data_IF_880649284835
#
_entry.id   IF_880649284835
#
_cell.length_a   1.000
_cell.length_b   1.000
_cell.length_c   1.000
_cell.angle_alpha   90.00
_cell.angle_beta   90.00
_cell.angle_gamma   90.00
#
_symmetry.space_group_name_H-M   'P 1'
#
loop_
_entity.id
_entity.type
_entity.pdbx_description
1 polymer ?
#
# COMPACT_ATOMS: atom_id res chain seq x y z
N UNK A 1 15.66 -13.74 -8.20
CA UNK A 1 14.82 -12.95 -8.12
C UNK A 1 13.44 -13.77 -7.47
N UNK A 2 13.75 -14.52 -7.46
CA UNK A 2 12.27 -15.59 -7.34
C UNK A 2 11.99 -16.01 -5.79
N UNK A 3 12.84 -15.45 -5.11
CA UNK A 3 12.42 -15.77 -3.71
C UNK A 3 11.68 -14.35 -2.85
N UNK A 4 11.53 -13.35 -3.43
CA UNK A 4 11.17 -12.58 -3.03
C UNK A 4 9.62 -12.31 -2.98
N UNK A 5 9.28 -12.95 -4.01
CA UNK A 5 7.99 -13.08 -4.20
C UNK A 5 7.18 -14.17 -3.12
N UNK A 6 8.21 -15.23 -2.30
CA UNK A 6 7.40 -15.90 -1.85
C UNK A 6 7.52 -15.35 -0.67
N UNK A 7 8.10 -14.52 -0.05
CA UNK A 7 8.50 -13.85 1.29
C UNK A 7 7.28 -13.05 1.54
N UNK A 8 6.99 -12.08 0.66
CA UNK A 8 5.62 -11.09 0.46
C UNK A 8 4.21 -11.65 0.37
N UNK A 9 4.43 -12.98 -0.06
CA UNK A 9 3.06 -13.97 -0.02
C UNK A 9 2.95 -14.37 0.97
N UNK A 10 3.63 -15.03 2.06
CA UNK A 10 3.40 -15.23 3.26
C UNK A 10 3.43 -14.19 4.31
N UNK A 11 4.10 -13.05 4.21
CA UNK A 11 4.36 -11.58 5.13
C UNK A 11 2.25 -11.35 4.89
N UNK A 12 1.86 -11.09 3.61
CA UNK A 12 0.57 -11.09 3.01
C UNK A 12 -0.87 -12.33 3.74
N UNK A 13 -0.22 -13.18 3.83
CA UNK A 13 -1.06 -14.56 4.35
C UNK A 13 -1.11 -13.67 5.66
N UNK A 14 -0.46 -14.07 6.21
CA UNK A 14 -0.31 -13.37 7.52
C UNK A 14 -0.71 -12.33 8.14
N UNK A 15 -0.77 -11.42 7.20
CA UNK A 15 -1.74 -10.25 7.22
C UNK A 15 -2.87 -10.00 7.39
N UNK A 16 -3.42 -10.91 5.94
CA UNK A 16 -4.80 -11.41 5.47
C UNK A 16 -5.65 -11.88 7.17
N UNK A 17 -4.77 -13.33 7.53
CA UNK A 17 -5.15 -13.95 9.22
C UNK A 17 -5.36 -12.66 10.30
N UNK A 18 -4.42 -11.83 10.32
CA UNK A 18 -3.99 -10.50 11.62
C UNK A 18 -5.69 -9.60 11.33
N UNK A 19 -5.97 -9.20 10.32
CA UNK A 19 -6.67 -8.51 9.80
C UNK A 19 -8.32 -8.93 9.58
N UNK A 20 -8.17 -10.67 9.29
CA UNK A 20 -9.33 -10.82 8.87
C UNK A 20 -10.01 -10.92 7.32
N UNK A 21 -9.26 -10.31 6.84
CA UNK A 21 -9.29 -10.01 5.10
C UNK A 21 -9.60 -11.37 4.65
N UNK A 22 -10.92 -11.38 3.99
CA UNK A 22 -11.19 -12.59 2.78
C UNK A 22 -11.21 -12.07 1.23
N UNK A 23 -10.45 -12.06 0.33
CA UNK A 23 -10.41 -11.87 -0.95
C UNK A 23 -11.60 -12.70 -1.75
N UNK A 24 -12.18 -12.57 -2.61
CA UNK A 24 -13.58 -13.37 -3.16
C UNK A 24 -12.43 -14.26 -4.51
N UNK A 25 -11.67 -13.22 -4.92
CA UNK A 25 -11.06 -13.75 -6.38
C UNK A 25 -9.35 -13.71 -6.16
N UNK A 26 -8.27 -14.64 -7.15
CA UNK A 26 -7.38 -13.92 -7.60
C UNK A 26 -7.01 -13.00 -7.71
N UNK A 27 -7.65 -12.27 -8.40
CA UNK A 27 -7.39 -11.15 -9.31
C UNK A 27 -7.38 -9.72 -8.43
N UNK A 28 -8.53 -9.94 -7.52
CA UNK A 28 -8.88 -9.11 -6.28
C UNK A 28 -7.59 -9.29 -5.58
N UNK A 29 -7.00 -10.33 -5.09
CA UNK A 29 -5.89 -10.77 -4.52
C UNK A 29 -5.09 -9.94 -4.61
N UNK A 30 -4.15 -10.21 -6.14
CA UNK A 30 -3.01 -9.38 -6.69
C UNK A 30 -3.18 -8.42 -7.08
N UNK A 31 -4.62 -7.43 -7.10
CA UNK A 31 -4.43 -6.09 -6.85
C UNK A 31 -4.22 -5.66 -6.03
N UNK A 32 -4.99 -6.35 -4.65
CA UNK A 32 -4.71 -5.67 -3.06
C UNK A 32 -3.53 -6.03 -2.51
N UNK A 33 -2.73 -7.39 -2.86
CA UNK A 33 -1.03 -7.42 -2.90
C UNK A 33 -0.36 -6.36 -3.22
N UNK A 34 -0.99 -5.78 -4.43
CA UNK A 34 0.07 -4.55 -5.30
C UNK A 34 0.26 -3.66 -4.04
N UNK A 35 -1.29 -3.41 -4.21
CA UNK A 35 -1.25 -2.43 -3.26
C UNK A 35 -0.33 -1.95 -1.39
N UNK A 36 -0.31 -3.43 -1.17
CA UNK A 36 0.34 -3.36 -0.16
C UNK A 36 2.01 -3.46 -0.22
N UNK A 37 2.37 -3.56 -0.91
CA UNK A 37 3.60 -3.92 -1.01
C UNK A 37 4.15 -1.99 -1.41
N UNK A 38 3.29 -1.41 -2.55
CA UNK A 38 3.34 0.11 -2.52
C UNK A 38 3.40 0.71 -1.23
N UNK A 39 2.26 0.46 -0.39
CA UNK A 39 2.57 1.15 0.97
C UNK A 39 3.97 0.49 2.09
N UNK A 40 4.23 -0.95 2.09
CA UNK A 40 5.56 -1.14 2.52
C UNK A 40 6.97 -0.45 2.20
N UNK A 41 6.93 0.07 0.73
CA UNK A 41 7.97 0.22 -0.06
C UNK A 41 7.71 1.84 0.34
N UNK A 42 6.69 2.65 0.37
CA UNK A 42 6.23 4.14 1.15
C UNK A 42 6.73 4.03 2.74
N UNK A 43 6.00 2.91 3.61
CA UNK A 43 6.44 3.02 4.78
C UNK A 43 8.03 2.87 5.11
N UNK A 44 8.67 2.48 4.68
CA UNK A 44 10.33 1.83 4.29
C UNK A 44 10.47 3.35 4.11
N UNK A 45 10.57 3.54 3.18
CA UNK A 45 11.14 4.88 2.81
C UNK A 45 10.55 6.20 3.38
N UNK A 46 9.37 6.23 4.18
CA UNK A 46 9.37 7.26 5.16
C UNK A 46 9.95 7.26 6.80
N UNK A 47 10.07 6.11 6.82
CA UNK A 47 10.83 5.51 8.01
C UNK A 47 12.31 5.89 8.24
N UNK A 48 13.01 5.39 6.90
CA UNK A 48 14.13 5.97 6.76
C UNK A 48 14.43 7.28 6.96
N UNK A 49 13.36 8.41 6.01
CA UNK A 49 13.43 9.45 6.37
C UNK A 49 12.67 10.45 7.69
N UNK A 50 12.58 9.72 8.53
CA UNK A 50 12.04 9.52 10.12
C UNK A 50 13.44 9.54 10.59
N UNK A 51 14.70 8.00 10.30
CA UNK A 51 15.54 7.78 11.18
C UNK A 51 16.44 8.88 10.94
N UNK A 52 16.39 9.75 9.45
CA UNK A 52 17.25 10.79 9.34
C UNK A 52 16.78 12.36 9.69
N UNK A 53 15.85 12.17 10.34
CA UNK A 53 15.35 13.24 11.13
C UNK A 53 14.66 14.46 10.20
N UNK A 54 14.03 13.70 8.77
CA UNK A 54 13.07 14.76 7.57
C UNK A 54 11.79 14.71 8.33
N UNK A 55 11.69 13.33 8.46
CA UNK A 55 10.26 13.35 9.19
C UNK A 55 9.77 13.39 10.93
N UNK A 56 8.80 14.19 11.24
CA UNK A 56 8.40 13.91 12.46
C UNK A 56 7.43 12.76 12.94
N UNK A 57 7.12 11.45 11.93
CA UNK A 57 6.01 10.84 12.48
C UNK A 57 7.29 9.45 11.74
N UNK A 58 6.78 8.72 12.19
CA UNK A 58 6.78 6.94 11.97
C UNK A 58 5.57 6.59 10.93
N UNK A 59 5.53 6.26 10.33
CA UNK A 59 4.42 5.50 9.36
C UNK A 59 4.73 3.74 9.67
N UNK A 60 3.57 3.46 10.03
CA UNK A 60 3.42 1.36 9.83
C UNK A 60 2.51 0.47 9.01
N UNK A 61 3.12 -0.13 8.61
CA UNK A 61 1.75 -1.43 7.83
C UNK A 61 0.66 -1.39 8.39
N UNK A 62 -0.79 -1.21 8.35
CA UNK A 62 -1.59 -0.92 9.07
C UNK A 62 -3.02 -1.91 8.53
N UNK A 63 -4.14 -1.51 8.80
CA UNK A 63 -5.11 -1.92 8.28
C UNK A 63 -5.88 -1.46 6.90
N UNK A 64 -5.08 -0.09 6.56
CA UNK A 64 -5.26 0.79 5.26
C UNK A 64 -4.29 0.11 4.46
N UNK A 65 -3.43 -0.53 4.53
CA UNK A 65 -2.40 -0.84 3.52
C UNK A 65 -2.92 -1.61 2.61
N UNK A 66 -4.23 -2.10 2.53
CA UNK A 66 -4.67 -2.54 1.34
C UNK A 66 -5.74 -1.35 0.61
N UNK A 67 -5.77 -0.21 1.00
CA UNK A 67 -6.75 0.62 0.80
C UNK A 67 -5.63 2.20 0.07
N UNK A 68 -5.41 2.06 -0.87
CA UNK A 68 -4.77 3.30 -1.71
C UNK A 68 -5.44 4.42 -1.16
N UNK A 69 -4.74 5.32 -0.82
CA UNK A 69 -5.25 6.57 -1.25
C UNK A 69 -6.27 7.83 -1.63
N UNK A 70 -6.25 6.75 -3.01
CA UNK A 70 -7.72 6.76 -3.81
C UNK A 70 -8.89 6.46 -4.32
N UNK A 71 -8.78 5.12 -3.31
CA UNK A 71 -10.42 4.42 -2.91
C UNK A 71 -10.89 5.17 -1.62
N UNK A 72 -9.51 5.48 -0.88
CA UNK A 72 -10.06 6.42 0.72
C UNK A 72 -10.98 7.41 0.82
N UNK A 73 -10.83 8.40 -0.34
CA UNK A 73 -11.28 9.55 -0.93
C UNK A 73 -12.71 9.07 -1.41
N UNK A 74 -14.04 9.12 -0.21
CA UNK A 74 -14.86 8.36 -0.45
C UNK A 74 -15.76 9.88 -1.29
N UNK A 75 -15.98 9.54 -2.34
CA UNK A 75 -17.50 10.24 -2.93
C UNK A 75 -17.19 11.80 -3.01
N UNK A 76 -16.25 13.04 -2.81
CA UNK A 76 -16.14 14.13 -4.27
C UNK A 76 -16.55 14.26 -4.97
N UNK A 77 -17.39 14.20 -6.02
CA UNK A 77 -17.90 14.58 -7.07
C UNK A 77 -17.08 16.27 -7.36
N UNK A 78 -16.18 16.23 -7.79
CA UNK A 78 -15.10 17.33 -8.67
C UNK A 78 -14.68 16.99 -9.56
N UNK A 79 -15.04 16.49 -10.80
CA UNK A 79 -14.47 17.47 -11.73
C UNK A 79 -13.23 18.10 -12.07
N UNK A 80 -11.95 17.82 -12.08
CA UNK A 80 -11.11 18.86 -12.34
C UNK A 80 -9.53 18.21 -12.88
N UNK A 81 -9.73 17.90 -13.93
CA UNK A 81 -8.80 18.25 -15.14
C UNK A 81 -7.54 17.56 -14.92
N UNK A 82 -7.51 16.52 -15.92
CA UNK A 82 -6.33 16.26 -17.11
C UNK A 82 -5.45 16.96 -17.07
N UNK A 83 -4.21 17.70 -17.31
CA UNK A 83 -3.11 17.59 -18.83
C UNK A 83 -1.84 17.96 -17.30
N UNK A 84 -0.86 17.26 -17.98
CA UNK A 84 0.26 17.36 -18.35
C UNK A 84 1.33 18.49 -18.25
N UNK A 85 3.07 18.11 -17.62
CA UNK A 85 3.77 18.52 -18.03
C UNK A 85 5.44 17.65 -17.30
N UNK A 86 6.10 16.77 -18.63
CA UNK A 86 6.97 17.33 -19.07
C UNK A 86 8.60 17.41 -18.53
N UNK A 87 9.05 16.39 -18.90
CA UNK A 87 10.77 16.81 -18.48
C UNK A 87 11.54 15.64 -19.34
#
# INVERSE_FOLDING_TARGET
>A
MASERQDVDKEFDEWKEKHGKKYKSKEEEAKRKKIWLECRTRVIEHNKKYDSGESTFECGMNHMSDLEQHEVCCGVRRSCQEEKNDS
#
